data_IF_833811150665
#
_entry.id   IF_833811150665
#
_cell.length_a   1.000
_cell.length_b   1.000
_cell.length_c   1.000
_cell.angle_alpha   90.00
_cell.angle_beta   90.00
_cell.angle_gamma   90.00
#
_symmetry.space_group_name_H-M   'P 1'
#
loop_
_entity.id
_entity.type
_entity.pdbx_description
1 polymer ?
#
# COMPACT_ATOMS: atom_id res chain seq x y z
N UNK A 1 -12.87 -6.96 -10.54
CA UNK A 1 -14.16 -6.53 -10.11
C UNK A 1 -13.83 -7.64 -8.27
N UNK A 2 -14.22 -7.10 -7.38
CA UNK A 2 -14.60 -7.91 -6.24
C UNK A 2 -16.15 -8.58 -6.58
N UNK A 3 -15.69 -9.83 -6.29
CA UNK A 3 -16.75 -10.57 -7.03
C UNK A 3 -17.64 -11.53 -5.74
N UNK A 4 -16.64 -11.71 -5.12
CA UNK A 4 -16.67 -12.89 -3.32
C UNK A 4 -16.39 -12.34 -1.77
N UNK A 5 -17.04 -12.57 -1.06
CA UNK A 5 -15.79 -12.15 0.37
C UNK A 5 -15.97 -13.78 0.69
N UNK A 6 -14.56 -13.59 1.32
CA UNK A 6 -14.08 -14.81 2.10
C UNK A 6 -14.03 -14.79 3.62
N UNK A 7 -15.08 -15.14 4.45
CA UNK A 7 -15.87 -14.99 5.47
C UNK A 7 -14.51 -15.72 6.57
N UNK A 8 -14.59 -15.28 8.15
CA UNK A 8 -13.64 -16.36 9.08
C UNK A 8 -13.70 -17.74 9.18
N UNK A 9 -15.12 -18.19 8.73
CA UNK A 9 -15.49 -19.50 8.73
C UNK A 9 -15.32 -20.29 7.31
N UNK A 10 -14.08 -19.62 6.35
CA UNK A 10 -14.01 -20.14 5.44
C UNK A 10 -14.80 -20.22 4.57
N UNK A 11 -16.10 -19.41 4.24
CA UNK A 11 -17.31 -19.31 3.34
C UNK A 11 -17.18 -18.64 2.44
N UNK A 12 -17.23 -18.64 0.72
CA UNK A 12 -16.35 -17.90 -0.11
C UNK A 12 -18.42 -17.69 -0.42
N UNK A 13 -18.65 -16.34 -0.10
CA UNK A 13 -20.20 -15.70 -0.44
C UNK A 13 -19.82 -14.64 -2.14
N UNK A 14 -21.34 -14.80 -2.23
CA UNK A 14 -21.13 -13.87 -3.41
C UNK A 14 -21.18 -12.18 -2.72
N UNK A 15 -20.74 -11.08 -3.22
CA UNK A 15 -21.14 -9.88 -2.42
C UNK A 15 -22.38 -9.41 -2.39
N UNK A 16 -23.40 -9.76 -3.92
CA UNK A 16 -24.38 -9.42 -4.10
C UNK A 16 -25.73 -10.02 -2.88
N UNK A 17 -25.47 -11.27 -2.77
CA UNK A 17 -25.90 -12.19 -1.89
C UNK A 17 -26.04 -11.82 -0.24
N UNK A 18 -24.46 -11.28 0.06
CA UNK A 18 -23.90 -11.02 1.25
C UNK A 18 -24.95 -9.97 1.95
N UNK A 19 -24.99 -9.32 0.98
CA UNK A 19 -25.53 -7.44 0.81
C UNK A 19 -27.08 -7.47 0.87
N UNK A 20 -27.81 -8.10 0.05
CA UNK A 20 -29.13 -8.40 0.69
C UNK A 20 -29.36 -9.17 1.45
N UNK A 21 -28.66 -10.07 2.48
CA UNK A 21 -28.88 -10.96 3.52
C UNK A 21 -28.42 -12.43 3.02
N UNK A 22 -27.47 -12.43 3.32
CA UNK A 22 -27.16 -13.93 4.12
C UNK A 22 -26.82 -14.85 5.18
N UNK A 23 -27.43 -15.88 5.18
CA UNK A 23 -27.48 -16.84 6.33
C UNK A 23 -26.64 -16.36 7.75
N UNK A 24 -25.69 -16.46 6.93
CA UNK A 24 -24.14 -15.60 8.13
C UNK A 24 -23.71 -14.69 7.96
N UNK A 25 -23.97 -13.51 8.19
CA UNK A 25 -23.40 -12.70 7.61
C UNK A 25 -21.71 -12.31 9.23
N UNK A 26 -20.54 -12.21 8.57
CA UNK A 26 -19.43 -12.38 8.54
C UNK A 26 -18.88 -11.09 9.62
N UNK A 27 -20.23 -9.87 9.01
CA UNK A 27 -19.69 -8.57 9.85
C UNK A 27 -20.76 -7.65 9.42
N UNK A 28 -20.89 -6.48 10.16
CA UNK A 28 -22.09 -5.29 9.65
C UNK A 28 -21.98 -4.91 8.24
N UNK A 29 -23.54 -4.64 8.18
CA UNK A 29 -23.97 -4.16 6.92
C UNK A 29 -22.63 -3.16 6.40
N UNK A 30 -22.73 -2.06 7.14
CA UNK A 30 -22.15 -0.69 6.69
C UNK A 30 -20.75 -1.18 6.60
N UNK A 31 -19.93 -1.76 6.91
CA UNK A 31 -18.48 -2.52 6.77
C UNK A 31 -18.26 -3.33 5.31
N UNK A 32 -19.59 -4.19 4.99
CA UNK A 32 -19.20 -4.82 4.23
C UNK A 32 -19.44 -4.24 2.90
N UNK A 33 -20.47 -2.92 2.94
CA UNK A 33 -21.29 -1.82 2.06
C UNK A 33 -19.34 -1.84 1.69
N UNK A 34 -18.87 -1.08 2.57
CA UNK A 34 -17.22 -0.51 2.06
C UNK A 34 -16.49 -1.18 1.84
N UNK A 35 -16.42 -2.48 2.51
CA UNK A 35 -15.39 -3.48 1.91
C UNK A 35 -15.95 -4.05 0.01
N UNK A 36 -16.75 -3.65 -0.07
CA UNK A 36 -17.09 -3.96 -1.90
C UNK A 36 -17.05 -3.20 -2.81
N UNK A 37 -17.02 -1.68 -1.89
CA UNK A 37 -16.61 -0.85 -2.75
C UNK A 37 -15.41 -1.09 -4.09
N UNK A 38 -15.16 -0.91 -5.27
CA UNK A 38 -14.43 -1.17 -6.39
C UNK A 38 -14.48 0.12 -7.27
N UNK A 39 -13.41 0.72 -7.73
CA UNK A 39 -13.59 1.63 -8.83
C UNK A 39 -13.46 1.08 -9.72
N UNK A 40 -14.61 1.31 -10.63
CA UNK A 40 -14.62 1.10 -12.38
C UNK A 40 -13.17 0.88 -13.09
N UNK A 41 -12.96 0.18 -13.76
CA UNK A 41 -11.90 0.96 -14.75
C UNK A 41 -12.13 0.95 -15.91
N UNK A 42 -11.83 2.54 -16.34
CA UNK A 42 -12.80 3.14 -17.51
C UNK A 42 -12.12 2.51 -18.74
N UNK A 43 -11.15 1.49 -19.29
CA UNK A 43 -10.64 0.64 -19.70
C UNK A 43 -9.01 1.48 -20.59
N UNK A 44 -9.04 2.65 -20.12
CA UNK A 44 -7.83 3.62 -20.64
C UNK A 44 -6.75 3.92 -19.85
N UNK A 45 -7.23 4.81 -18.74
CA UNK A 45 -6.02 4.65 -17.51
C UNK A 45 -6.14 4.16 -16.53
N UNK A 46 -4.76 4.15 -15.95
CA UNK A 46 -4.34 3.22 -14.78
C UNK A 46 -3.76 4.32 -13.58
N UNK A 47 -4.20 4.37 -12.49
CA UNK A 47 -3.74 4.82 -11.19
C UNK A 47 -2.37 4.75 -10.91
N UNK A 48 -1.52 5.58 -10.33
CA UNK A 48 0.27 5.67 -9.95
C UNK A 48 0.04 4.02 -8.74
N UNK A 49 -0.92 4.36 -8.30
CA UNK A 49 -0.54 3.13 -7.44
C UNK A 49 -1.27 1.44 -8.17
N UNK A 50 -1.76 1.63 -9.01
CA UNK A 50 -1.86 0.46 -9.79
C UNK A 50 -1.07 0.03 -10.68
N UNK A 51 -0.41 0.96 -10.90
CA UNK A 51 1.00 0.85 -11.84
C UNK A 51 2.25 0.23 -10.89
N UNK A 52 2.43 0.76 -9.71
CA UNK A 52 3.03 0.00 -8.55
C UNK A 52 2.97 -1.17 -8.26
N UNK A 53 1.88 -2.03 -8.56
CA UNK A 53 1.85 -3.32 -8.14
C UNK A 53 2.73 -4.17 -9.57
N UNK A 54 2.65 -5.73 -9.02
CA UNK A 54 3.16 -5.89 -10.25
C UNK A 54 2.25 -6.41 -11.10
N UNK A 55 2.82 -6.55 -12.63
CA UNK A 55 1.73 -6.74 -14.26
C UNK A 55 0.96 -7.76 -14.09
N UNK A 56 1.04 -8.34 -13.49
CA UNK A 56 0.48 -9.56 -13.07
C UNK A 56 -0.89 -9.83 -11.89
N UNK A 57 -0.38 -9.12 -10.83
CA UNK A 57 -1.73 -8.84 -9.78
C UNK A 57 -2.69 -8.09 -10.30
N UNK A 58 -1.88 -7.01 -10.84
CA UNK A 58 -2.70 -5.54 -11.41
C UNK A 58 -3.45 -6.27 -12.82
N UNK A 59 -3.10 -7.12 -13.78
CA UNK A 59 -3.98 -7.82 -14.76
C UNK A 59 -4.97 -8.57 -14.40
N UNK A 60 -4.44 -9.61 -13.27
CA UNK A 60 -5.57 -10.61 -12.40
C UNK A 60 -6.96 -9.82 -11.97
N UNK A 61 -5.97 -8.43 -11.34
CA UNK A 61 -7.64 -8.03 -9.93
C UNK A 61 -8.16 -7.11 -11.64
N UNK A 62 -8.52 -6.85 -12.61
CA UNK A 62 -9.05 -6.05 -13.97
C UNK A 62 -9.79 -7.33 -14.45
N UNK A 63 -9.25 -8.78 -14.42
CA UNK A 63 -9.10 -9.44 -15.50
C UNK A 63 -10.29 -10.59 -15.11
N UNK A 64 -10.10 -11.17 -13.86
CA UNK A 64 -10.87 -12.35 -13.21
C UNK A 64 -11.53 -12.03 -11.53
N UNK A 65 -12.67 -12.71 -11.59
CA UNK A 65 -13.28 -12.54 -9.88
C UNK A 65 -12.53 -12.54 -8.91
N UNK A 66 -11.96 -11.37 -8.06
CA UNK A 66 -11.87 -11.30 -7.29
C UNK A 66 -12.54 -11.88 -5.66
N UNK A 67 -11.60 -12.23 -5.16
CA UNK A 67 -12.48 -12.43 -3.53
C UNK A 67 -11.38 -11.78 -2.33
N UNK A 68 -11.81 -11.44 -1.56
CA UNK A 68 -11.40 -10.31 -0.36
C UNK A 68 -11.89 -10.87 0.65
N UNK A 69 -10.82 -10.95 1.75
CA UNK A 69 -11.53 -10.92 3.04
C UNK A 69 -12.05 -9.53 3.56
N UNK A 70 -13.72 -9.14 4.10
CA UNK A 70 -14.23 -7.97 4.92
C UNK A 70 -13.61 -7.25 5.72
N UNK A 71 -12.78 -8.61 6.66
CA UNK A 71 -12.41 -8.58 7.32
C UNK A 71 -10.85 -7.14 7.68
N UNK A 72 -10.31 -7.60 6.47
CA UNK A 72 -8.98 -7.21 5.98
C UNK A 72 -9.22 -5.61 5.56
N UNK A 73 -10.16 -5.71 4.65
CA UNK A 73 -10.67 -4.25 4.44
C UNK A 73 -10.62 -3.28 5.52
N UNK A 74 -11.46 -3.33 6.71
CA UNK A 74 -11.50 -2.72 7.61
C UNK A 74 -9.53 -1.84 7.73
N UNK A 75 -8.93 -2.68 7.88
CA UNK A 75 -7.78 -2.48 8.40
C UNK A 75 -7.00 -0.73 7.48
N UNK A 76 -7.83 -1.42 6.11
CA UNK A 76 -7.62 -0.08 4.97
C UNK A 76 -8.17 0.87 5.20
N UNK A 77 -9.71 0.22 5.87
CA UNK A 77 -10.59 1.67 6.17
C UNK A 77 -10.49 2.30 7.37
N UNK A 78 -9.36 1.80 7.75
CA UNK A 78 -9.10 3.02 9.20
C UNK A 78 -7.92 3.99 8.62
N UNK A 79 -7.30 3.70 7.27
CA UNK A 79 -6.10 4.18 6.81
C UNK A 79 -7.01 5.65 6.24
N UNK A 80 -8.25 4.95 5.08
CA UNK A 80 -8.98 6.21 4.37
C UNK A 80 -10.03 6.91 5.56
N UNK A 81 -10.66 6.48 6.57
CA UNK A 81 -11.02 7.54 7.54
C UNK A 81 -9.93 8.27 8.11
N UNK A 82 -8.61 7.76 8.40
CA UNK A 82 -7.77 9.21 8.69
C UNK A 82 -6.72 9.92 7.70
N UNK A 83 -7.21 9.77 6.47
CA UNK A 83 -7.68 10.75 5.66
C UNK A 83 -8.29 11.34 5.38
N UNK A 84 -9.86 10.93 5.37
CA UNK A 84 -10.96 11.87 5.45
C UNK A 84 -10.94 12.88 6.36
N UNK A 85 -10.64 12.37 7.91
CA UNK A 85 -10.25 13.46 8.84
C UNK A 85 -9.56 14.79 8.61
N UNK A 86 -8.51 14.18 7.37
CA UNK A 86 -7.41 15.10 7.77
C UNK A 86 -7.48 15.80 6.27
N UNK A 87 -8.23 15.76 5.35
CA UNK A 87 -9.28 16.78 4.03
C UNK A 87 -10.44 17.36 4.65
N UNK A 88 -11.09 17.35 5.78
CA UNK A 88 -11.38 18.01 5.98
C UNK A 88 -11.01 19.55 7.20
N UNK A 89 -9.62 19.05 7.44
CA UNK A 89 -8.70 20.30 8.01
C UNK A 89 -8.02 20.86 7.42
N UNK A 90 -7.95 20.86 5.65
CA UNK A 90 -7.04 21.50 4.99
C UNK A 90 -7.20 22.95 4.74
N UNK A 91 -6.09 23.88 5.70
CA UNK A 91 -6.40 24.93 5.68
C UNK A 91 -5.67 26.11 3.88
N UNK A 92 -5.98 27.28 4.14
CA UNK A 92 -5.78 28.47 3.03
C UNK A 92 -4.58 27.93 2.92
N UNK A 93 -4.54 27.79 1.30
CA UNK A 93 -2.84 27.89 0.62
C UNK A 93 -2.63 26.55 0.51
N UNK A 94 -3.07 25.80 0.90
CA UNK A 94 -3.11 23.99 0.53
C UNK A 94 -4.31 23.49 -0.11
N UNK A 95 -3.62 22.33 -1.07
CA UNK A 95 -5.18 21.93 -1.86
C UNK A 95 -4.88 20.75 -1.93
N UNK A 96 -5.96 19.49 -1.97
CA UNK A 96 -5.93 18.08 -1.69
C UNK A 96 -6.61 17.33 -2.45
N UNK A 97 -6.74 16.00 -2.43
CA UNK A 97 -7.82 15.33 -2.76
C UNK A 97 -8.44 15.37 -4.32
N UNK A 98 -7.51 15.62 -5.16
CA UNK A 98 -8.19 16.10 -6.71
C UNK A 98 -7.35 15.23 -7.31
N UNK A 99 -7.96 14.83 -8.02
CA UNK A 99 -7.85 13.46 -9.33
C UNK A 99 -6.94 14.81 -10.35
N UNK A 100 -5.53 14.28 -10.74
CA UNK A 100 -4.69 14.37 -11.71
C UNK A 100 -4.68 13.39 -12.91
N UNK A 101 -4.55 13.64 -14.40
CA UNK A 101 -4.30 13.17 -15.22
C UNK A 101 -2.86 13.52 -15.65
N UNK A 102 -2.07 12.34 -16.39
CA UNK A 102 -1.06 13.25 -17.41
C UNK A 102 -1.21 13.65 -18.86
N UNK A 103 -0.19 14.28 -19.39
CA UNK A 103 -0.93 14.76 -20.69
C UNK A 103 -1.23 13.62 -21.64
N UNK A 104 -0.72 12.65 -21.40
CA UNK A 104 -1.11 11.34 -22.31
C UNK A 104 -2.48 11.02 -22.03
N UNK A 105 -3.31 11.12 -21.07
CA UNK A 105 -4.33 10.83 -20.71
C UNK A 105 -4.25 9.04 -20.14
N UNK A 106 -2.91 8.28 -19.97
CA UNK A 106 -2.85 7.04 -19.62
C UNK A 106 -2.31 6.67 -17.86
N UNK A 107 -1.90 7.67 -17.22
CA UNK A 107 -1.93 7.45 -15.71
C UNK A 107 -2.48 8.60 -14.93
N UNK A 108 -3.30 8.51 -14.38
CA UNK A 108 -3.58 9.02 -13.02
C UNK A 108 -3.45 9.29 -11.79
N UNK A 109 -3.31 10.34 -10.71
CA UNK A 109 -2.94 10.28 -9.93
C UNK A 109 -3.76 11.28 -8.99
N UNK A 110 -4.02 10.78 -7.20
CA UNK A 110 -4.29 11.73 -6.22
C UNK A 110 -3.27 11.95 -4.84
N UNK A 111 -2.71 13.28 -4.85
CA UNK A 111 -2.03 13.58 -3.81
C UNK A 111 -2.84 13.92 -2.98
N UNK A 112 -2.42 13.38 -1.70
CA UNK A 112 -3.11 13.91 -0.52
C UNK A 112 -2.99 15.45 0.12
N UNK A 113 -2.08 15.77 0.30
CA UNK A 113 -2.14 17.44 0.33
C UNK A 113 -1.03 18.29 -0.27
N UNK A 114 -0.84 19.28 -0.79
CA UNK A 114 -0.07 19.96 -1.03
C UNK A 114 -0.05 21.49 -0.72
N UNK A 115 0.66 21.75 0.15
CA UNK A 115 1.38 22.90 0.35
C UNK A 115 1.88 23.66 -0.94
N UNK A 116 0.89 24.96 -1.12
CA UNK A 116 1.43 25.71 -2.68
C UNK A 116 2.49 27.01 -2.30
N UNK A 117 2.49 27.32 -0.91
CA UNK A 117 3.03 28.47 -0.69
C UNK A 117 4.35 27.77 -0.76
N UNK A 118 4.91 26.58 0.21
CA UNK A 118 6.42 25.51 0.51
C UNK A 118 6.65 25.11 -0.60
N UNK A 119 5.72 24.79 -1.61
CA UNK A 119 5.98 23.56 -2.64
C UNK A 119 6.10 22.63 -1.96
N UNK A 120 5.11 22.12 -1.09
CA UNK A 120 5.43 20.29 -0.69
C UNK A 120 4.71 19.73 -1.01
N UNK A 121 4.88 18.76 -1.44
CA UNK A 121 3.94 17.86 -1.69
C UNK A 121 4.13 16.84 -0.24
N UNK A 122 3.03 16.34 0.89
CA UNK A 122 2.83 15.72 1.24
C UNK A 122 1.87 14.41 1.35
N UNK A 123 1.67 13.26 1.37
CA UNK A 123 1.30 12.05 1.56
C UNK A 123 0.89 11.25 2.91
N UNK A 124 -0.17 11.29 3.53
CA UNK A 124 -0.28 10.37 4.69
C UNK A 124 -0.16 8.74 4.54
N UNK A 125 0.16 8.23 5.32
CA UNK A 125 0.57 6.93 5.47
C UNK A 125 -0.28 6.27 7.23
N UNK A 126 -0.62 5.61 7.11
CA UNK A 126 -1.16 4.61 8.39
C UNK A 126 -1.03 3.25 8.36
N UNK A 127 0.84 2.73 8.33
CA UNK A 127 1.05 1.74 8.57
C UNK A 127 1.57 0.64 9.51
N UNK A 128 2.47 -0.15 9.77
CA UNK A 128 2.79 -1.25 10.62
C UNK A 128 4.09 -0.63 11.42
N UNK A 129 3.76 -0.38 12.75
CA UNK A 129 5.12 -0.20 13.30
C UNK A 129 6.39 -0.81 12.70
N UNK A 130 6.25 -1.83 12.30
CA UNK A 130 7.81 -2.44 12.00
C UNK A 130 7.69 -1.98 10.24
N UNK A 131 6.63 -1.51 9.59
CA UNK A 131 7.20 -0.46 8.16
C UNK A 131 7.77 0.52 8.24
N UNK A 132 7.11 1.67 9.64
CA UNK A 132 7.71 2.65 9.92
C UNK A 132 9.01 2.60 10.07
N UNK A 133 9.54 1.21 11.35
CA UNK A 133 10.93 1.88 11.56
C UNK A 133 11.81 1.13 9.81
N UNK A 134 11.36 0.26 9.53
CA UNK A 134 11.87 0.28 7.59
C UNK A 134 11.98 1.24 7.12
N UNK A 135 11.01 2.18 7.36
CA UNK A 135 10.82 3.90 6.49
C UNK A 135 12.20 4.66 6.98
N UNK A 136 12.52 4.44 8.49
CA UNK A 136 13.03 4.85 9.03
C UNK A 136 14.26 4.17 9.08
N UNK A 137 15.07 4.16 8.09
CA UNK A 137 16.32 2.92 8.28
C UNK A 137 16.53 1.99 9.37
N UNK A 138 15.28 1.39 9.93
CA UNK A 138 16.16 0.30 11.17
C UNK A 138 16.29 -1.07 10.02
N UNK A 139 17.11 -1.94 10.63
CA UNK A 139 17.39 -3.14 10.24
C UNK A 139 17.43 -4.09 11.39
N UNK A 140 17.20 -5.42 11.32
CA UNK A 140 17.12 -7.00 12.00
C UNK A 140 18.55 -6.97 12.04
N UNK A 141 19.36 -7.15 13.49
CA UNK A 141 20.11 -7.65 14.07
C UNK A 141 20.37 -8.50 14.79
N UNK A 142 20.77 -10.25 14.37
CA UNK A 142 20.98 -11.30 14.93
C UNK A 142 21.83 -11.38 16.21
N UNK A 143 21.64 -11.81 17.68
CA UNK A 143 22.47 -11.67 18.40
C UNK A 143 21.95 -12.61 19.44
N UNK A 144 23.30 -13.46 19.67
CA UNK A 144 23.12 -14.35 21.15
C UNK A 144 22.49 -14.03 22.27
N UNK A 145 21.17 -13.68 22.73
CA UNK A 145 20.67 -13.05 24.12
C UNK A 145 21.24 -13.91 25.33
N UNK A 146 22.16 -14.02 26.33
CA UNK A 146 22.91 -14.66 27.45
C UNK A 146 21.66 -14.46 28.22
N UNK A 147 21.20 -15.78 29.32
CA UNK A 147 20.13 -15.44 29.97
C UNK A 147 20.77 -15.31 31.41
N UNK A 148 20.81 -13.85 32.05
CA UNK A 148 21.38 -13.94 33.48
C UNK A 148 21.50 -14.15 34.44
N UNK A 149 19.67 -14.58 34.27
CA UNK A 149 19.05 -14.83 35.45
C UNK A 149 17.93 -16.04 35.42
N UNK A 150 17.23 -16.09 36.08
CA UNK A 150 16.14 -17.26 36.17
C UNK A 150 16.55 -18.83 36.01
N UNK A 151 15.54 -19.77 35.49
CA UNK A 151 16.16 -21.19 35.57
C UNK A 151 16.73 -21.40 34.31
N UNK A 152 16.23 -20.41 33.40
CA UNK A 152 17.48 -20.61 31.87
C UNK A 152 18.66 -20.11 32.24
N UNK A 153 19.03 -19.46 33.47
CA UNK A 153 20.91 -18.58 33.78
C UNK A 153 21.69 -19.39 32.97
N UNK A 154 22.91 -18.74 32.19
CA UNK A 154 23.83 -19.34 31.40
C UNK A 154 23.45 -19.91 30.11
N UNK A 155 22.51 -19.72 29.39
CA UNK A 155 21.94 -20.69 28.71
C UNK A 155 21.87 -19.23 27.33
N UNK A 156 21.89 -19.53 26.08
CA UNK A 156 21.78 -18.59 24.85
C UNK A 156 20.49 -18.94 24.11
N UNK A 157 20.07 -17.79 23.47
CA UNK A 157 19.04 -17.95 22.72
C UNK A 157 19.58 -16.83 21.20
N UNK A 158 18.95 -17.45 20.46
CA UNK A 158 19.06 -16.42 19.42
C UNK A 158 18.18 -15.70 19.19
N UNK A 159 18.18 -14.49 18.97
CA UNK A 159 17.28 -13.08 19.04
C UNK A 159 17.56 -12.15 18.00
N UNK A 160 16.53 -11.78 17.59
CA UNK A 160 16.95 -10.73 16.92
C UNK A 160 16.29 -9.03 17.87
N UNK A 161 17.18 -7.96 17.24
CA UNK A 161 17.12 -6.27 17.65
C UNK A 161 17.14 -5.70 16.37
N UNK A 162 16.02 -4.66 16.56
CA UNK A 162 16.36 -3.20 15.51
C UNK A 162 17.49 -2.43 15.84
N UNK A 163 18.13 -2.17 14.92
CA UNK A 163 19.08 -1.18 14.51
C UNK A 163 18.74 -0.27 13.38
N UNK A 164 19.52 1.08 13.91
CA UNK A 164 18.79 2.12 12.97
C UNK A 164 20.69 2.26 12.69
N UNK A 165 20.73 3.13 10.87
CA UNK A 165 21.26 2.99 9.93
C UNK A 165 21.41 1.90 9.07
N UNK A 166 20.81 1.40 8.67
CA UNK A 166 20.24 0.98 7.75
C UNK A 166 19.40 2.03 6.31
N UNK A 167 19.71 1.46 5.27
CA UNK A 167 19.21 2.17 3.79
C UNK A 167 17.34 1.81 4.09
N UNK A 168 16.68 3.00 4.40
CA UNK A 168 15.01 3.45 4.22
C UNK A 168 14.77 2.33 3.21
N UNK A 169 13.46 1.47 3.62
CA UNK A 169 12.53 0.97 2.71
C UNK A 169 11.30 1.81 2.74
N UNK A 170 10.88 2.38 1.53
CA UNK A 170 9.46 3.32 1.67
C UNK A 170 8.87 2.39 0.97
N UNK A 171 8.57 1.17 0.77
CA UNK A 171 7.12 0.55 0.50
C UNK A 171 6.52 0.91 -0.91
N UNK A 172 7.82 1.38 -2.05
CA UNK A 172 7.21 2.32 -3.20
C UNK A 172 6.88 3.48 -3.10
N UNK A 173 6.42 4.07 -1.73
CA UNK A 173 5.79 5.56 -1.79
C UNK A 173 6.38 6.43 -2.27
N UNK A 174 7.86 6.28 -2.24
CA UNK A 174 8.68 6.93 -3.16
C UNK A 174 8.75 7.29 -4.45
N UNK A 175 8.44 6.09 -5.30
CA UNK A 175 7.96 6.25 -6.20
C UNK A 175 6.90 6.91 -6.86
N UNK A 176 5.63 6.75 -5.72
CA UNK A 176 4.42 7.33 -6.15
C UNK A 176 4.10 8.34 -5.60
N UNK A 177 4.84 9.01 -4.51
CA UNK A 177 5.43 10.76 -4.31
C UNK A 177 6.14 11.32 -6.05
N UNK A 178 7.12 10.62 -5.95
CA UNK A 178 8.00 11.05 -7.16
C UNK A 178 7.00 11.28 -8.81
N UNK A 179 5.99 10.16 -8.97
CA UNK A 179 4.94 10.63 -10.08
C UNK A 179 3.92 11.29 -9.86
N UNK A 180 3.88 11.85 -8.31
CA UNK A 180 2.25 13.01 -8.05
C UNK A 180 3.71 14.05 -8.55
N UNK A 181 4.51 14.51 -8.27
CA UNK A 181 5.25 15.61 -8.75
C UNK A 181 5.51 16.06 -9.72
N UNK A 182 5.66 14.84 -10.79
CA UNK A 182 5.67 14.88 -12.69
C UNK A 182 4.21 15.59 -12.70
N UNK A 183 2.74 14.83 -12.55
CA UNK A 183 1.92 15.04 -12.84
C UNK A 183 1.23 16.13 -12.47
N UNK A 184 1.87 17.05 -10.97
CA UNK A 184 1.42 18.02 -11.04
C UNK A 184 2.42 19.59 -11.43
N UNK A 185 3.69 18.61 -12.03
CA UNK A 185 4.72 19.80 -12.86
C UNK A 185 4.40 19.71 -14.42
N UNK A 186 3.44 18.41 -15.01
CA UNK A 186 2.77 18.59 -15.89
C UNK A 186 1.57 19.81 -15.90
N UNK A 187 1.20 19.86 -14.68
CA UNK A 187 -0.33 21.06 -14.47
C UNK A 187 0.15 22.23 -14.02
N UNK A 188 1.76 22.39 -14.00
CA UNK A 188 2.05 24.10 -14.03
C UNK A 188 2.57 24.08 -12.38
N UNK A 189 2.42 23.00 -11.78
CA UNK A 189 3.65 23.38 -9.80
C UNK A 189 3.80 22.37 -9.94
N UNK A 190 4.74 23.11 -9.54
CA UNK A 190 6.83 22.26 -9.01
C UNK A 190 6.50 22.20 -7.73
N UNK A 191 7.17 21.08 -7.02
CA UNK A 191 7.36 20.62 -6.15
C UNK A 191 8.85 20.51 -5.47
N UNK A 192 9.06 21.15 -4.57
CA UNK A 192 10.50 21.25 -3.51
C UNK A 192 11.10 20.32 -3.01
N UNK A 193 10.00 19.81 -1.93
CA UNK A 193 10.14 18.74 -0.82
C UNK A 193 8.47 17.60 -0.80
N UNK A 194 9.17 16.63 -0.90
CA UNK A 194 7.86 15.53 -0.36
C UNK A 194 8.32 14.64 0.86
N UNK A 195 7.02 14.92 1.20
CA UNK A 195 7.35 14.33 2.66
C UNK A 195 5.93 13.36 3.06
N UNK A 196 6.09 11.96 3.68
CA UNK A 196 5.35 11.65 4.15
C UNK A 196 4.94 11.24 5.57
N UNK A 197 4.10 11.92 6.03
CA UNK A 197 3.69 12.05 7.22
C UNK A 197 2.74 10.20 7.44
N UNK A 198 4.12 9.81 8.36
CA UNK A 198 3.46 7.94 8.91
C UNK A 198 3.19 8.24 9.90
N UNK A 199 2.30 7.22 10.59
CA UNK A 199 1.69 6.89 11.24
C UNK A 199 1.62 5.45 12.16
N UNK A 200 2.16 4.81 13.06
CA UNK A 200 2.09 3.74 13.60
C UNK A 200 0.92 3.54 13.87
N UNK A 201 -0.07 2.22 13.37
CA UNK A 201 -1.44 1.72 13.78
C UNK A 201 -1.34 0.76 15.15
N UNK A 202 -0.27 0.50 15.43
CA UNK A 202 -0.09 -0.34 16.79
C UNK A 202 0.18 0.48 17.76
N UNK A 203 0.25 0.01 19.40
CA UNK A 203 0.12 0.46 20.36
C UNK A 203 1.95 0.68 20.96
N UNK A 204 1.96 1.81 21.50
CA UNK A 204 3.43 2.85 22.04
C UNK A 204 3.92 1.64 22.36
N UNK A 205 3.52 0.81 22.81
CA UNK A 205 4.87 -0.04 23.69
C UNK A 205 4.70 -1.16 22.78
N UNK A 206 4.26 -1.35 21.52
CA UNK A 206 5.01 -1.95 20.33
C UNK A 206 5.99 -1.30 19.77
N UNK A 207 5.66 0.35 19.39
CA UNK A 207 6.35 1.16 18.99
C UNK A 207 7.85 1.22 19.59
N UNK A 208 7.46 1.60 20.89
CA UNK A 208 8.58 1.12 21.76
C UNK A 208 9.78 -0.04 21.53
N UNK A 209 9.39 -1.35 21.73
CA UNK A 209 10.05 -2.74 21.25
C UNK A 209 10.67 -2.33 20.18
N UNK A 210 10.33 -1.62 18.52
CA UNK A 210 10.92 -1.38 17.87
C UNK A 210 12.31 -0.37 17.99
N UNK A 211 12.52 0.51 19.23
CA UNK A 211 13.27 1.28 19.53
C UNK A 211 12.96 2.68 18.88
N UNK A 212 11.82 2.95 18.51
CA UNK A 212 10.99 3.84 18.15
C UNK A 212 10.62 4.81 19.18
N UNK A 213 10.54 6.24 19.03
CA UNK A 213 10.34 7.53 20.18
C UNK A 213 9.11 8.09 20.16
N UNK A 214 8.11 7.76 19.04
CA UNK A 214 6.86 8.47 18.69
C UNK A 214 6.15 7.48 17.19
N UNK A 215 4.87 7.77 17.25
CA UNK A 215 3.61 6.96 17.03
C UNK A 215 3.50 7.64 14.93
N UNK A 216 3.67 8.90 15.54
CA UNK A 216 4.20 9.39 14.03
C UNK A 216 5.40 10.41 13.77
N UNK A 217 5.56 10.81 11.94
CA UNK A 217 7.05 11.15 11.78
C UNK A 217 6.75 11.66 10.73
N UNK A 218 7.66 12.82 10.64
CA UNK A 218 7.29 13.35 8.93
C UNK A 218 9.04 12.78 8.41
N UNK A 219 8.90 11.99 7.06
CA UNK A 219 9.86 11.83 6.71
C UNK A 219 9.80 12.36 4.89
N UNK A 220 11.22 13.28 5.19
CA UNK A 220 11.44 13.60 3.52
C UNK A 220 11.99 12.40 2.76
N UNK A 221 11.31 12.23 1.56
CA UNK A 221 11.33 11.30 0.35
C UNK A 221 12.36 11.91 -0.70
N UNK A 222 13.33 11.23 -1.36
CA UNK A 222 14.42 12.02 -2.01
C UNK A 222 13.37 11.93 -3.60
N UNK A 223 14.13 13.03 -4.19
CA UNK A 223 13.74 13.08 -5.11
C UNK A 223 14.23 12.77 -6.45
N UNK A 224 13.43 11.28 -7.15
CA UNK A 224 14.68 10.81 -8.43
C UNK A 224 14.53 11.41 -9.64
N UNK A 225 15.18 11.43 -10.96
CA UNK A 225 15.22 11.86 -12.13
C UNK A 225 14.12 11.63 -12.58
N UNK A 226 13.10 12.64 -13.24
CA UNK A 226 12.19 12.94 -13.88
C UNK A 226 11.92 11.79 -15.18
N UNK A 227 13.13 11.34 -15.28
CA UNK A 227 12.76 10.60 -17.33
C UNK A 227 12.78 9.26 -16.53
N UNK A 228 13.71 8.96 -15.51
CA UNK A 228 13.97 7.64 -14.81
C UNK A 228 11.86 7.25 -14.18
N UNK A 229 12.02 8.17 -13.50
CA UNK A 229 10.17 7.70 -13.32
C UNK A 229 9.34 7.60 -14.16
N UNK A 230 9.09 8.57 -14.86
CA UNK A 230 8.23 8.45 -16.54
C UNK A 230 8.70 6.94 -17.11
N UNK A 231 10.17 6.37 -17.37
CA UNK A 231 10.18 5.37 -17.78
C UNK A 231 9.99 4.02 -16.96
N UNK A 232 9.95 4.17 -15.63
CA UNK A 232 9.33 2.96 -15.23
C UNK A 232 7.69 3.20 -14.99
N UNK A 233 6.81 4.17 -14.81
CA UNK A 233 5.61 4.29 -15.37
C UNK A 233 5.20 3.95 -16.62
N UNK A 234 5.43 4.52 -17.40
CA UNK A 234 5.22 3.97 -18.70
C UNK A 234 5.57 2.80 -19.15
N UNK A 235 6.76 1.89 -18.82
CA UNK A 235 7.12 0.60 -18.97
C UNK A 235 6.04 0.03 -18.43
N UNK A 236 5.77 0.24 -16.85
CA UNK A 236 4.39 -0.95 -16.42
C UNK A 236 3.41 -0.07 -16.78
N UNK A 237 2.85 0.67 -17.67
CA UNK A 237 1.87 0.90 -18.37
C UNK A 237 1.64 -0.01 -19.74
N UNK A 238 2.54 -0.20 -20.15
CA UNK A 238 2.96 -0.86 -21.48
C UNK A 238 2.65 -1.93 -21.45
N UNK A 239 3.54 -2.90 -20.28
CA UNK A 239 3.23 -3.93 -20.06
C UNK A 239 1.90 -4.73 -19.46
N UNK A 240 0.97 -3.60 -18.71
CA UNK A 240 -0.07 -3.95 -18.60
C UNK A 240 -1.15 -4.34 -19.33
N UNK A 241 -1.11 -3.00 -20.12
CA UNK A 241 -1.81 -2.57 -21.36
C UNK A 241 -2.07 -3.35 -22.48
N UNK A 242 -0.66 -4.08 -22.64
CA UNK A 242 -0.29 -5.02 -23.73
C UNK A 242 -1.09 -6.69 -23.52
N UNK A 243 -0.43 -6.83 -21.94
CA UNK A 243 -1.33 -7.61 -21.63
C UNK A 243 -2.67 -7.91 -21.64
N UNK A 244 -3.41 -6.67 -21.47
CA UNK A 244 -4.91 -6.69 -21.23
C UNK A 244 -5.62 -6.79 -22.95
N UNK A 245 -4.77 -5.75 -23.68
CA UNK A 245 -5.40 -6.05 -25.02
C UNK A 245 -5.33 -7.53 -25.83
N UNK A 246 -3.98 -8.37 -25.66
CA UNK A 246 -3.22 -9.45 -26.07
C UNK A 246 -4.21 -10.57 -25.40
N UNK A 247 -4.57 -10.47 -24.70
CA UNK A 247 -5.35 -11.27 -23.06
C UNK A 247 -4.04 -12.38 -22.99
N UNK A 248 -2.92 -11.67 -23.18
CA UNK A 248 -1.64 -12.80 -22.39
C UNK A 248 -1.19 -12.54 -21.10
N UNK A 249 -1.26 -13.78 -20.52
CA UNK A 249 -0.78 -13.81 -18.87
C UNK A 249 0.67 -13.34 -18.83
N UNK A 250 0.76 -12.24 -17.79
CA UNK A 250 2.05 -11.52 -17.60
C UNK A 250 2.88 -12.73 -16.82
N UNK A 251 4.61 -12.43 -16.47
CA UNK A 251 4.60 -13.22 -16.17
C UNK A 251 4.97 -13.15 -14.49
N UNK A 252 5.43 -14.34 -13.43
CA UNK A 252 5.31 -13.91 -12.54
C UNK A 252 6.48 -13.04 -11.49
N UNK A 253 5.41 -12.55 -10.72
CA UNK A 253 5.84 -11.66 -10.03
C UNK A 253 7.24 -11.73 -9.19
N UNK A 254 7.99 -10.52 -9.24
CA UNK A 254 9.46 -10.88 -8.80
C UNK A 254 9.35 -10.46 -7.40
N UNK A 255 8.92 -9.58 -6.97
CA UNK A 255 8.32 -9.31 -5.17
C UNK A 255 7.24 -9.86 -4.52
N UNK A 256 7.67 -11.66 -4.71
CA UNK A 256 6.94 -11.89 -3.57
C UNK A 256 7.15 -12.57 -2.26
N UNK A 257 8.19 -12.20 -1.63
CA UNK A 257 8.76 -11.96 0.06
C UNK A 257 8.56 -13.76 -0.04
N UNK A 258 9.28 -14.60 -0.30
CA UNK A 258 9.50 -15.93 -0.67
C UNK A 258 8.17 -16.38 -0.10
N UNK A 259 7.30 -16.29 -1.04
CA UNK A 259 5.64 -16.55 -1.27
C UNK A 259 4.78 -15.97 -0.30
N UNK A 260 5.60 -15.12 0.92
CA UNK A 260 4.40 -14.14 1.87
C UNK A 260 3.37 -13.61 1.62
N UNK A 261 3.80 -12.26 0.31
CA UNK A 261 3.33 -11.68 -0.24
C UNK A 261 1.81 -12.91 -0.81
N UNK A 262 1.76 -13.54 -1.81
CA UNK A 262 1.35 -14.46 -2.23
C UNK A 262 -0.22 -15.13 -1.29
N UNK A 263 0.71 -15.83 -0.33
CA UNK A 263 -0.07 -16.10 0.64
C UNK A 263 -0.75 -15.14 1.21
N UNK A 264 -0.59 -14.17 1.74
CA UNK A 264 -1.17 -13.31 3.12
C UNK A 264 -1.82 -11.97 1.99
N UNK A 265 -1.21 -11.65 1.33
CA UNK A 265 -1.53 -10.20 0.70
C UNK A 265 -2.22 -9.86 -0.36
N UNK A 266 -2.05 -11.27 -1.26
CA UNK A 266 -2.53 -11.42 -2.51
C UNK A 266 -4.04 -11.50 -2.63
N UNK A 267 -5.04 -11.06 -3.09
CA UNK A 267 -6.11 -10.95 -3.27
C UNK A 267 -6.57 -11.98 -4.32
N UNK A 268 -6.15 -12.04 -5.42
CA UNK A 268 -6.26 -12.98 -6.38
C UNK A 268 -5.20 -14.17 -6.65
N UNK A 269 -4.51 -14.81 -5.18
CA UNK A 269 -3.45 -15.96 -5.67
C UNK A 269 -3.88 -16.86 -5.85
N UNK A 270 -5.78 -17.12 -5.71
CA UNK A 270 -6.38 -18.33 -6.45
C UNK A 270 -6.57 -18.46 -8.01
N UNK A 271 -6.48 -17.31 -8.51
CA UNK A 271 -5.97 -17.29 -9.87
C UNK A 271 -5.00 -17.27 -10.38
N UNK A 272 -3.47 -17.07 -9.67
CA UNK A 272 -2.21 -16.86 -10.28
C UNK A 272 -1.53 -17.99 -10.37
N UNK A 273 -1.28 -18.81 -11.74
CA UNK A 273 -0.52 -19.81 -12.10
C UNK A 273 0.61 -20.47 -11.50
N UNK A 274 1.13 -19.51 -11.00
CA UNK A 274 2.37 -19.51 -9.79
C UNK A 274 2.53 -19.82 -8.49
N UNK A 275 1.16 -19.34 -8.10
CA UNK A 275 1.07 -19.14 -6.78
C UNK A 275 0.58 -21.15 -6.40
N UNK A 276 1.49 -21.60 -5.44
CA UNK A 276 1.41 -23.41 -4.74
C UNK A 276 0.92 -22.89 -4.01
N UNK A 277 -0.63 -23.67 -3.44
CA UNK A 277 -0.51 -23.57 -2.07
C UNK A 277 0.30 -24.39 -1.23
N UNK A 278 1.13 -24.11 -0.38
CA UNK A 278 1.92 -25.07 0.36
C UNK A 278 0.89 -25.74 1.36
#
# INVERSE_FOLDING_TARGET
MIEFFKCPNGDKVPVKDCLAGCDHRCLTLPTLIFASRTRKWDGKTFSVTQLLQPTLQAYLKLTVPESISPIDSLVAGLGTAGHALLENCIPQGYVGEFRMINNKGTITGQPDLIDLKNRILYDYKFVSAFSLAMMLGYHSVGYWHEFKRGPKKGTKEWRFKYEHGGKPDYHNYDYQQNMYRLLLKENGITIDKMILQVTAKESDAQIKQLGLDRRTYLIEIPKYDDDAVYAKFDEAYDKLKTALDTQTMPPMCDDTWNGRRCSGYCSVNAHCPYYKKG
#
